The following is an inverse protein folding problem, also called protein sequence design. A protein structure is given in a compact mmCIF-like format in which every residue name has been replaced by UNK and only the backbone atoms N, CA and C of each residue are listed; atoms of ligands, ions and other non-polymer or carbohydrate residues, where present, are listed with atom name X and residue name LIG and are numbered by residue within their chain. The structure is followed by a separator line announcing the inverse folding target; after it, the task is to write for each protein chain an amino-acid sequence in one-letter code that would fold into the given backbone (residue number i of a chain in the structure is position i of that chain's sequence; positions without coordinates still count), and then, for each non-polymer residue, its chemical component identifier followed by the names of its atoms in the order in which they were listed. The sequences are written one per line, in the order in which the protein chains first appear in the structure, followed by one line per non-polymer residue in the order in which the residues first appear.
data_IF_950246448199
#
_entry.id   IF_950246448199
#
_cell.length_a   1.000
_cell.length_b   1.000
_cell.length_c   1.000
_cell.angle_alpha   90.00
_cell.angle_beta   90.00
_cell.angle_gamma   90.00
#
_symmetry.space_group_name_H-M   'P 1'
#
loop_
_entity.id
_entity.type
_entity.pdbx_description
1 polymer ?
#
# COMPACT_ATOMS: atom_id res chain seq x y z
N UNK A 1 5.25 -10.49 -3.04
CA UNK A 1 4.97 -10.10 -3.42
C UNK A 1 5.22 -10.47 -5.27
N UNK A 2 4.41 -11.22 -5.61
CA UNK A 2 4.83 -11.09 -7.18
C UNK A 2 4.05 -9.85 -7.91
N UNK A 3 5.06 -8.75 -8.64
CA UNK A 3 4.00 -7.99 -9.50
C UNK A 3 3.88 -8.03 -10.37
N UNK A 4 4.53 -8.70 -11.34
CA UNK A 4 4.04 -9.31 -12.47
C UNK A 4 2.71 -10.30 -12.84
N UNK A 5 2.42 -10.70 -11.56
CA UNK A 5 0.91 -11.99 -11.34
C UNK A 5 -0.09 -10.60 -10.90
N UNK A 6 0.66 -9.46 -10.06
CA UNK A 6 -0.41 -8.67 -9.01
C UNK A 6 -0.30 -9.25 -7.94
N UNK A 7 0.04 -10.32 -7.14
CA UNK A 7 -0.27 -11.39 -6.51
C UNK A 7 0.38 -10.90 -5.05
N UNK A 8 -0.01 -11.02 -3.89
CA UNK A 8 0.33 -11.07 -2.42
C UNK A 8 0.42 -12.46 -1.93
N UNK A 9 1.03 -12.62 -1.70
CA UNK A 9 1.22 -14.64 -1.28
C UNK A 9 2.14 -14.51 0.57
N UNK A 10 1.68 -14.76 1.56
CA UNK A 10 2.30 -15.27 2.99
C UNK A 10 1.69 -16.45 3.02
N UNK A 11 2.42 -17.38 4.04
CA UNK A 11 2.84 -18.76 3.85
C UNK A 11 1.66 -19.78 2.68
N UNK A 12 0.75 -19.84 2.94
CA UNK A 12 -0.46 -20.84 1.68
C UNK A 12 -1.82 -19.69 0.79
N UNK A 13 -1.11 -18.79 1.51
CA UNK A 13 -2.35 -17.89 1.26
C UNK A 13 -1.84 -16.75 0.25
N UNK A 14 -2.95 -16.61 -0.65
CA UNK A 14 -2.93 -15.53 -1.45
C UNK A 14 -4.07 -15.08 -2.24
N UNK A 15 -3.52 -13.69 -2.67
CA UNK A 15 -4.45 -12.49 -2.66
C UNK A 15 -4.35 -11.75 -4.02
N UNK A 16 -5.45 -11.40 -5.05
CA UNK A 16 -4.85 -10.90 -6.24
C UNK A 16 -5.09 -9.06 -5.79
N UNK A 17 -4.26 -8.85 -6.48
CA UNK A 17 -4.13 -7.26 -6.06
C UNK A 17 -4.80 -6.64 -7.29
N UNK A 18 -5.33 -5.28 -7.71
CA UNK A 18 -5.66 -4.58 -8.58
C UNK A 18 -3.92 -3.63 -9.46
N UNK A 19 -3.96 -3.43 -10.35
CA UNK A 19 -2.91 -2.41 -11.06
C UNK A 19 -2.21 -1.57 -10.24
N UNK A 20 -3.24 -1.01 -9.61
CA UNK A 20 -3.14 0.31 -8.64
C UNK A 20 -2.54 -0.19 -6.95
N UNK A 21 -3.30 -1.62 -6.54
CA UNK A 21 -2.67 -1.79 -5.17
C UNK A 21 -1.43 -2.41 -5.47
N UNK A 22 -0.92 -3.22 -6.34
CA UNK A 22 0.30 -3.64 -6.89
C UNK A 22 1.63 -3.00 -6.77
N UNK A 23 0.91 -1.41 -7.36
CA UNK A 23 2.08 -0.25 -7.79
C UNK A 23 2.13 0.56 -6.48
N UNK A 24 0.89 0.48 -5.59
CA UNK A 24 1.00 1.73 -4.57
C UNK A 24 1.90 0.81 -3.59
N UNK A 25 1.74 -0.70 -3.24
CA UNK A 25 2.46 -1.88 -2.31
C UNK A 25 3.84 -1.69 -2.75
N UNK A 26 4.28 -1.82 -4.13
CA UNK A 26 5.26 -1.83 -4.73
C UNK A 26 6.28 -0.48 -3.57
N UNK A 27 5.63 0.59 -3.97
CA UNK A 27 6.40 2.23 -3.98
C UNK A 27 7.05 2.02 -2.25
N UNK A 28 5.91 1.08 -1.42
CA UNK A 28 6.18 1.27 -0.14
C UNK A 28 7.44 0.43 -0.46
N UNK A 29 7.28 -0.87 -0.65
CA UNK A 29 8.59 -1.64 -0.47
C UNK A 29 9.44 -1.06 -0.97
N UNK A 30 9.81 -0.06 -1.98
CA UNK A 30 10.90 0.67 -2.80
C UNK A 30 11.53 1.38 -1.89
N UNK A 31 10.19 2.64 -1.14
CA UNK A 31 10.66 3.66 -0.38
C UNK A 31 11.81 3.49 0.30
N UNK A 32 12.49 4.46 0.78
CA UNK A 32 13.28 4.30 2.34
C UNK A 32 12.52 4.86 3.64
N UNK A 33 12.75 3.50 4.17
CA UNK A 33 12.35 3.34 5.55
C UNK A 33 11.04 2.64 5.23
N UNK A 34 10.35 2.36 3.90
CA UNK A 34 9.15 1.80 3.46
C UNK A 34 8.12 2.94 3.69
N UNK A 35 8.32 4.22 3.63
CA UNK A 35 7.42 5.39 3.46
C UNK A 35 7.08 6.17 2.11
N UNK A 36 6.02 6.43 2.36
CA UNK A 36 5.54 7.13 1.10
C UNK A 36 4.63 8.01 1.27
N UNK A 37 5.02 9.64 0.62
CA UNK A 37 4.08 10.30 1.26
C UNK A 37 3.13 10.77 0.63
N UNK A 38 1.93 11.71 0.90
CA UNK A 38 0.76 11.73 -0.06
C UNK A 38 0.20 12.27 -0.99
N UNK A 39 1.68 12.97 -1.60
CA UNK A 39 1.72 13.27 -3.12
C UNK A 39 1.84 12.36 -3.77
N UNK A 40 3.14 11.35 -3.52
CA UNK A 40 3.67 9.96 -4.26
C UNK A 40 2.22 8.83 -4.35
N UNK A 41 1.49 8.69 -2.96
CA UNK A 41 0.00 7.82 -3.46
C UNK A 41 -0.79 8.39 -4.24
N UNK A 42 -1.21 10.04 -4.37
CA UNK A 42 -2.26 10.49 -5.24
C UNK A 42 -1.43 10.80 -6.73
N UNK A 43 0.14 10.90 -6.93
CA UNK A 43 0.53 10.19 -8.05
C UNK A 43 0.58 8.94 -8.31
N UNK A 44 0.48 8.40 -8.21
CA UNK A 44 0.09 6.60 -8.12
C UNK A 44 -1.48 6.42 -8.86
N UNK A 45 -2.57 7.09 -7.60
CA UNK A 45 -3.69 7.27 -8.15
C UNK A 45 -4.25 7.76 -9.15
N UNK A 46 -3.40 8.63 -9.87
CA UNK A 46 -4.07 9.89 -10.73
C UNK A 46 -4.71 10.64 -10.42
N UNK A 47 -4.54 11.25 -9.13
CA UNK A 47 -5.53 12.42 -8.32
C UNK A 47 -4.56 13.44 -7.78
N UNK A 48 -5.37 14.61 -8.11
CA UNK A 48 -4.65 15.89 -7.83
C UNK A 48 -4.50 15.94 -6.30
N UNK A 49 -3.28 16.60 -5.91
CA UNK A 49 -3.31 17.10 -4.60
C UNK A 49 -4.14 18.34 -3.73
N UNK A 50 -5.31 17.19 -3.21
CA UNK A 50 -6.48 18.90 -3.07
C UNK A 50 -6.69 17.41 -1.34
N UNK A 51 -7.01 18.60 -0.80
CA UNK A 51 -7.62 17.65 0.98
C UNK A 51 -8.64 16.46 0.61
N UNK A 52 -9.38 16.88 -0.43
CA UNK A 52 -10.64 15.83 -0.46
C UNK A 52 -10.25 14.60 -0.97
N UNK A 53 -8.74 14.59 -1.85
CA UNK A 53 -7.85 13.67 -2.28
C UNK A 53 -7.34 12.78 -1.32
N UNK A 54 -6.53 13.87 -0.13
CA UNK A 54 -6.00 13.30 0.90
C UNK A 54 -6.94 12.29 1.57
N UNK A 55 -7.78 12.69 1.90
CA UNK A 55 -9.63 11.78 2.70
C UNK A 55 -9.39 10.26 2.00
N UNK A 56 -9.36 10.65 0.56
CA UNK A 56 -9.47 9.72 -0.42
C UNK A 56 -8.60 8.76 -0.62
N UNK A 57 -6.82 8.96 0.03
CA UNK A 57 -6.03 8.27 -0.04
C UNK A 57 -6.18 7.50 1.78
N UNK A 58 -6.88 7.96 2.51
CA UNK A 58 -7.16 7.24 4.05
C UNK A 58 -7.93 6.45 3.69
N UNK A 59 -9.00 6.04 2.80
CA UNK A 59 -10.00 5.26 2.51
C UNK A 59 -8.86 4.26 2.02
N UNK A 60 -8.39 4.55 0.56
CA UNK A 60 -7.25 3.50 -0.19
C UNK A 60 -6.55 2.38 0.59
N UNK A 61 -5.95 3.40 1.47
CA UNK A 61 -5.29 2.90 2.77
C UNK A 61 -5.63 1.46 3.71
N UNK A 62 -6.97 1.79 3.88
CA UNK A 62 -7.83 1.39 4.62
C UNK A 62 -8.14 0.20 4.17
N UNK A 63 -8.43 -0.01 3.04
CA UNK A 63 -8.98 -1.23 2.01
C UNK A 63 -7.82 -1.86 1.70
N UNK A 64 -6.60 -1.40 1.80
CA UNK A 64 -5.29 -1.82 1.17
C UNK A 64 -5.02 -2.50 2.37
N UNK A 65 -4.75 -2.52 3.34
CA UNK A 65 -4.69 -2.82 4.78
C UNK A 65 -5.84 -4.31 5.46
N UNK A 66 -7.21 -4.43 4.78
CA UNK A 66 -8.02 -4.85 4.61
C UNK A 66 -8.03 -6.36 3.54
N UNK A 67 -7.11 -5.83 2.64
CA UNK A 67 -6.58 -6.89 1.97
C UNK A 67 -5.44 -7.56 2.17
N UNK A 68 -4.21 -7.23 2.29
CA UNK A 68 -3.21 -7.66 3.31
C UNK A 68 -3.63 -8.43 4.37
N UNK A 69 -4.48 -8.03 5.04
CA UNK A 69 -5.38 -8.77 5.95
C UNK A 69 -5.83 -10.23 5.93
N UNK A 70 -6.24 -10.55 4.27
CA UNK A 70 -6.66 -11.43 3.85
C UNK A 70 -5.50 -12.64 3.76
N UNK A 71 -4.56 -12.17 3.42
CA UNK A 71 -3.20 -13.46 4.05
C UNK A 71 -2.91 -13.41 5.22
N UNK A 72 -3.51 -12.84 5.95
CA UNK A 72 -3.17 -13.06 7.46
C UNK A 72 -1.55 -12.26 7.82
N UNK A 73 -1.80 -10.97 7.09
CA UNK A 73 -0.65 -9.96 7.61
C UNK A 73 -1.33 -8.73 8.74
N UNK A 74 -0.54 -8.78 9.83
CA UNK A 74 -0.97 -7.69 10.46
C UNK A 74 -2.21 -7.13 10.02
N UNK A 75 -2.61 -6.22 10.66
CA UNK A 75 -3.68 -4.88 10.96
C UNK A 75 -3.54 -4.22 11.23
N UNK A 76 -3.48 -2.77 11.07
CA UNK A 76 -2.68 -2.04 9.84
C UNK A 76 -1.37 -2.64 10.04
N UNK A 77 -0.96 -3.19 8.43
CA UNK A 77 0.24 -3.27 8.35
C UNK A 77 1.08 -1.81 7.55
N UNK A 78 -0.19 -0.95 6.85
CA UNK A 78 0.62 0.21 6.35
C UNK A 78 -0.40 1.28 8.02
N UNK A 79 0.85 2.03 7.98
CA UNK A 79 0.06 3.23 8.98
C UNK A 79 0.29 4.64 9.31
N UNK A 80 -0.40 5.36 9.17
CA UNK A 80 -0.28 6.97 9.24
C UNK A 80 1.19 7.52 10.03
N UNK A 81 1.78 8.19 9.13
CA UNK A 81 2.66 9.08 9.52
C UNK A 81 2.77 10.69 9.76
N UNK A 82 2.88 11.13 10.99
CA UNK A 82 1.88 12.45 11.02
C UNK A 82 3.15 13.41 9.61
N UNK A 83 1.92 14.22 8.84
CA UNK A 83 2.43 15.09 8.51
C UNK A 83 3.28 14.34 7.20
N UNK A 84 3.44 13.48 7.12
CA UNK A 84 4.23 12.77 5.85
C UNK A 84 3.25 11.87 4.81
N UNK A 85 2.81 11.37 5.06
CA UNK A 85 2.20 9.62 4.19
C UNK A 85 1.89 8.60 5.42
N UNK A 86 2.43 7.77 4.81
CA UNK A 86 2.12 6.33 5.08
C UNK A 86 3.38 5.38 5.33
N UNK A 87 3.27 4.57 6.16
CA UNK A 87 4.81 3.48 6.34
C UNK A 87 4.36 2.16 6.55
N UNK A 88 4.49 1.55 5.90
CA UNK A 88 4.65 -0.04 5.87
C UNK A 88 5.37 -0.71 6.62
N UNK A 89 4.81 -1.14 7.90
CA UNK A 89 5.71 -1.49 8.89
C UNK A 89 6.05 -2.36 9.15
N UNK A 90 5.96 -3.27 8.31
CA UNK A 90 6.49 -5.32 7.96
C UNK A 90 7.48 -5.57 6.78
N UNK A 91 8.19 -5.79 6.31
CA UNK A 91 8.82 -6.20 5.35
C UNK A 91 8.12 -7.09 4.75
N UNK A 92 8.07 -6.30 3.61
CA UNK A 92 7.62 -7.35 1.77
C UNK A 92 8.21 -7.55 0.96
N UNK A 93 8.41 -8.90 0.80
CA UNK A 93 9.57 -9.54 -0.33
C UNK A 93 9.14 -9.11 -1.65
N UNK A 94 9.88 -8.77 -2.45
CA UNK A 94 9.34 -9.00 -4.12
C UNK A 94 10.07 -10.36 -4.56
N UNK A 95 9.34 -10.90 -5.25
CA UNK A 95 9.45 -11.91 -5.95
C UNK A 95 9.44 -12.06 -7.25
#
# INVERSE_FOLDING_TARGET
LDVTKRQLSFNDLKTQLSSQEALVLKKFIDSPENIVEYWEILELLEKEFTEKNKTAVTVYIHRLNKKLEEVKIENPAIQSVWKKGYQLTKKIIIL
#
